data_IF_597836969309
#
_entry.id   IF_597836969309
#
_cell.length_a   1.000
_cell.length_b   1.000
_cell.length_c   1.000
_cell.angle_alpha   90.00
_cell.angle_beta   90.00
_cell.angle_gamma   90.00
#
_symmetry.space_group_name_H-M   'P 1'
#
loop_
_entity.id
_entity.type
_entity.pdbx_description
1 polymer ?
#
# COMPACT_ATOMS: atom_id res chain seq x y z
N UNK A 1 22.14 16.20 21.80
CA UNK A 1 21.20 14.96 21.44
C UNK A 1 22.47 13.75 21.32
N UNK A 2 22.29 12.73 21.58
CA UNK A 2 23.37 11.75 21.75
C UNK A 2 23.00 11.62 20.04
N UNK A 3 24.24 11.57 19.50
CA UNK A 3 24.71 10.62 17.95
C UNK A 3 23.67 9.33 17.64
N UNK A 4 22.79 9.11 17.05
CA UNK A 4 21.93 8.13 16.21
C UNK A 4 22.89 6.78 16.12
N UNK A 5 22.29 5.62 16.47
CA UNK A 5 22.95 3.95 16.45
C UNK A 5 22.76 3.98 14.55
N UNK A 6 24.01 3.90 13.88
CA UNK A 6 24.08 3.37 12.54
C UNK A 6 22.83 2.83 12.17
N UNK A 7 22.24 2.00 12.72
CA UNK A 7 20.86 1.47 12.34
C UNK A 7 19.96 2.57 12.16
N UNK A 8 19.66 3.63 13.16
CA UNK A 8 18.60 4.51 12.98
C UNK A 8 19.30 5.47 12.22
N UNK A 9 20.79 5.80 11.92
CA UNK A 9 20.76 6.69 11.06
C UNK A 9 20.83 6.25 9.36
N UNK A 10 21.26 4.86 9.11
CA UNK A 10 20.54 4.46 7.95
C UNK A 10 19.53 3.60 7.35
N UNK A 11 18.39 3.33 8.44
CA UNK A 11 17.16 2.27 8.04
C UNK A 11 16.41 3.05 9.24
N UNK A 12 16.55 4.66 9.88
CA UNK A 12 15.65 4.44 11.03
C UNK A 12 15.11 3.84 12.02
N UNK A 13 15.75 2.63 11.79
CA UNK A 13 14.99 1.49 13.00
C UNK A 13 16.68 1.19 13.38
N UNK A 14 16.49 0.52 14.84
CA UNK A 14 17.92 -0.78 15.34
C UNK A 14 17.28 -2.02 14.68
N UNK A 15 15.89 -2.72 14.20
CA UNK A 15 15.87 -3.53 13.75
C UNK A 15 16.32 -4.23 12.31
N UNK A 16 16.78 -5.52 13.09
CA UNK A 16 18.01 -6.77 12.38
C UNK A 16 17.41 -6.43 11.05
N UNK A 17 17.90 -6.37 9.88
CA UNK A 17 17.31 -6.88 8.15
C UNK A 17 17.93 -8.84 8.21
N UNK A 18 17.07 -9.52 8.01
CA UNK A 18 17.31 -11.25 8.43
C UNK A 18 17.85 -11.06 6.90
N UNK A 19 19.45 -11.93 7.21
CA UNK A 19 19.99 -12.30 5.89
C UNK A 19 19.32 -13.14 4.46
N UNK A 20 19.15 -12.65 3.49
CA UNK A 20 18.63 -13.27 2.35
C UNK A 20 20.18 -14.25 1.74
N UNK A 21 19.03 -15.05 1.01
CA UNK A 21 19.77 -16.33 0.52
C UNK A 21 19.15 -16.49 -0.98
N UNK A 22 19.72 -16.41 -2.70
CA UNK A 22 19.45 -16.94 -3.10
C UNK A 22 19.20 -18.68 -3.58
N UNK A 23 18.25 -18.98 -3.91
CA UNK A 23 18.49 -20.33 -4.78
C UNK A 23 18.23 -20.58 -5.57
N UNK A 24 18.98 -21.78 -6.55
CA UNK A 24 18.58 -22.50 -7.60
C UNK A 24 17.95 -23.41 -8.09
N UNK A 25 17.31 -23.51 -9.10
CA UNK A 25 17.10 -24.97 -10.27
C UNK A 25 16.84 -25.16 -11.27
N UNK A 26 18.31 -25.25 -11.87
CA UNK A 26 18.62 -24.91 -13.54
C UNK A 26 17.95 -23.55 -13.52
N UNK A 27 16.70 -22.93 -14.30
CA UNK A 27 17.07 -21.71 -14.80
C UNK A 27 16.12 -21.00 -13.69
N UNK A 28 15.30 -22.11 -12.89
CA UNK A 28 14.89 -21.29 -11.34
C UNK A 28 15.58 -20.50 -10.53
N UNK A 29 15.40 -19.07 -10.12
CA UNK A 29 16.22 -18.54 -9.42
C UNK A 29 15.19 -17.71 -7.93
N UNK A 30 15.41 -18.08 -6.47
CA UNK A 30 14.61 -16.81 -6.03
C UNK A 30 15.26 -16.33 -4.67
N UNK A 31 14.81 -15.75 -4.00
CA UNK A 31 15.53 -15.05 -2.80
C UNK A 31 14.88 -15.41 -1.74
N UNK A 32 15.03 -16.35 -0.69
CA UNK A 32 15.23 -16.94 0.50
C UNK A 32 14.91 -15.70 1.38
N UNK A 33 13.88 -15.46 1.94
CA UNK A 33 13.56 -14.53 3.13
C UNK A 33 12.49 -15.27 3.69
N UNK A 34 12.98 -14.56 5.42
CA UNK A 34 11.85 -15.31 6.81
C UNK A 34 11.40 -15.91 6.03
N UNK A 35 11.52 -17.57 5.66
CA UNK A 35 11.18 -18.87 5.75
C UNK A 35 9.81 -18.26 4.01
N UNK A 36 9.88 -17.46 3.62
CA UNK A 36 9.10 -17.35 2.03
C UNK A 36 10.21 -16.79 0.83
N UNK A 37 9.45 -16.99 -0.17
CA UNK A 37 10.54 -16.74 -1.36
C UNK A 37 10.14 -15.17 -1.69
N UNK A 38 11.12 -14.55 -2.53
CA UNK A 38 10.77 -13.22 -3.14
C UNK A 38 11.73 -13.11 -4.62
N UNK A 39 11.03 -12.84 -5.66
CA UNK A 39 11.86 -12.38 -6.52
C UNK A 39 11.87 -14.03 -7.50
N UNK A 40 11.21 -14.74 -7.58
CA UNK A 40 10.71 -16.19 -8.35
C UNK A 40 11.14 -15.26 -10.14
N UNK A 41 12.43 -16.05 -10.57
CA UNK A 41 12.57 -15.83 -11.59
C UNK A 41 12.79 -16.91 -12.64
N UNK A 42 12.53 -17.20 -13.54
CA UNK A 42 13.30 -18.13 -14.42
C UNK A 42 13.72 -17.56 -15.85
N UNK A 43 14.71 -18.11 -16.03
CA UNK A 43 16.30 -17.62 -16.56
C UNK A 43 16.42 -15.80 -16.58
N UNK A 44 16.36 -15.22 -15.23
CA UNK A 44 16.25 -14.07 -14.95
C UNK A 44 15.18 -13.37 -15.58
N UNK A 45 13.99 -13.76 -15.88
CA UNK A 45 12.87 -12.92 -16.09
C UNK A 45 12.21 -13.32 -14.50
N UNK A 46 11.62 -12.60 -14.20
CA UNK A 46 10.36 -12.40 -12.66
C UNK A 46 9.26 -13.10 -13.27
N UNK A 47 8.90 -14.07 -12.68
CA UNK A 47 7.24 -14.75 -12.82
C UNK A 47 6.44 -14.53 -11.90
N UNK A 48 7.09 -14.30 -10.34
CA UNK A 48 5.92 -14.28 -9.36
C UNK A 48 6.93 -12.98 -8.30
N UNK A 49 6.64 -12.40 -8.04
CA UNK A 49 6.96 -11.04 -7.52
C UNK A 49 7.24 -11.71 -5.86
N UNK A 50 6.62 -12.60 -4.95
CA UNK A 50 6.87 -13.09 -3.86
C UNK A 50 5.41 -14.39 -3.48
N UNK A 51 6.30 -15.37 -2.85
CA UNK A 51 5.01 -16.49 -2.18
C UNK A 51 5.35 -16.15 -0.71
N UNK A 52 4.55 -16.20 0.01
CA UNK A 52 4.88 -16.23 1.51
C UNK A 52 3.45 -16.66 2.14
N UNK A 53 3.76 -17.03 3.44
CA UNK A 53 2.88 -17.90 4.56
C UNK A 53 2.58 -17.26 5.44
N UNK A 54 1.51 -16.07 6.04
CA UNK A 54 1.39 -15.35 6.38
C UNK A 54 0.38 -15.53 7.54
N UNK A 55 0.19 -14.88 9.08
CA UNK A 55 -0.40 -14.96 9.88
C UNK A 55 -0.66 -13.24 10.39
N UNK A 56 -2.29 -12.64 10.16
CA UNK A 56 -2.48 -11.71 10.84
C UNK A 56 -3.41 -11.64 11.71
N UNK A 57 -3.49 -10.50 12.34
CA UNK A 57 -4.17 -10.97 13.80
C UNK A 57 -5.88 -10.08 13.23
N UNK A 58 -7.15 -9.89 14.53
CA UNK A 58 -8.03 -9.46 14.16
C UNK A 58 -7.70 -7.52 13.28
N UNK A 59 -6.88 -7.18 14.08
CA UNK A 59 -6.64 -5.54 13.15
C UNK A 59 -5.63 -5.53 12.39
N UNK A 60 -5.44 -6.89 11.61
CA UNK A 60 -5.16 -7.05 10.23
C UNK A 60 -3.06 -6.45 9.96
N UNK A 61 -2.86 -6.30 11.28
CA UNK A 61 -1.46 -6.48 11.59
C UNK A 61 -1.12 -7.81 11.26
N UNK A 62 0.59 -7.80 10.98
CA UNK A 62 1.05 -9.40 10.37
C UNK A 62 2.20 -9.71 11.55
N UNK A 63 2.19 -10.98 11.95
CA UNK A 63 2.77 -11.36 12.97
C UNK A 63 4.33 -11.46 11.91
N UNK A 64 5.31 -11.26 12.88
CA UNK A 64 6.60 -12.03 12.61
C UNK A 64 6.68 -12.97 13.28
N UNK A 65 6.65 -13.88 12.30
CA UNK A 65 7.30 -15.78 12.64
C UNK A 65 8.31 -16.03 13.80
N UNK A 66 8.50 -16.36 14.47
CA UNK A 66 9.62 -17.43 15.54
C UNK A 66 10.30 -18.54 14.34
N UNK A 67 10.80 -18.32 13.72
CA UNK A 67 11.35 -19.62 12.89
C UNK A 67 12.38 -20.51 13.90
N UNK A 68 12.07 -21.42 13.13
CA UNK A 68 12.90 -22.74 14.00
C UNK A 68 13.31 -24.00 13.33
N UNK A 69 14.26 -24.64 13.25
CA UNK A 69 14.25 -25.70 12.28
C UNK A 69 14.95 -25.50 10.40
N UNK A 70 14.96 -24.26 10.25
CA UNK A 70 15.52 -24.14 9.04
C UNK A 70 16.45 -24.68 8.35
N UNK A 71 15.74 -25.51 7.69
CA UNK A 71 16.71 -26.15 6.52
C UNK A 71 16.76 -26.16 5.31
N UNK A 72 17.87 -26.03 4.79
CA UNK A 72 17.86 -25.40 3.38
C UNK A 72 19.06 -26.43 2.78
N UNK A 73 18.55 -27.67 1.78
CA UNK A 73 19.08 -28.51 0.88
C UNK A 73 18.95 -28.13 -0.51
N UNK A 74 20.15 -27.98 -1.24
CA UNK A 74 20.44 -27.58 -2.33
C UNK A 74 21.30 -28.91 -3.44
N UNK A 75 21.09 -29.14 -4.62
CA UNK A 75 21.37 -30.13 -5.23
C UNK A 75 21.20 -30.14 -7.11
N UNK A 76 21.58 -30.51 -7.37
CA UNK A 76 22.12 -30.16 -9.21
C UNK A 76 20.63 -29.97 -9.70
N UNK A 77 19.44 -30.44 -9.45
CA UNK A 77 18.22 -30.97 -10.04
C UNK A 77 17.45 -30.19 -9.57
N UNK A 78 17.56 -29.51 -7.45
CA UNK A 78 16.74 -28.89 -7.11
C UNK A 78 17.21 -28.54 -6.07
N UNK A 79 15.84 -27.51 -5.44
CA UNK A 79 16.45 -27.34 -3.60
C UNK A 79 15.18 -27.47 -2.92
N UNK A 80 15.19 -27.62 -1.53
CA UNK A 80 14.03 -28.10 -0.78
C UNK A 80 14.12 -26.90 0.73
N UNK A 81 13.57 -25.93 1.06
CA UNK A 81 13.58 -25.56 2.29
C UNK A 81 12.39 -26.16 2.82
N UNK A 82 12.53 -26.19 4.36
CA UNK A 82 11.86 -26.92 5.27
C UNK A 82 11.91 -26.40 6.67
N UNK A 83 11.08 -25.60 7.30
CA UNK A 83 10.79 -24.82 8.43
C UNK A 83 9.59 -25.07 9.35
N UNK A 84 9.61 -24.82 10.75
CA UNK A 84 8.64 -25.08 11.41
C UNK A 84 8.73 -22.99 12.20
N UNK A 85 7.56 -23.09 12.07
CA UNK A 85 7.35 -21.47 12.65
C UNK A 85 6.06 -21.28 13.89
N UNK A 86 6.62 -20.49 15.02
CA UNK A 86 5.23 -19.92 15.74
C UNK A 86 4.98 -18.54 15.82
N UNK A 87 4.03 -18.24 15.33
CA UNK A 87 3.27 -16.59 15.45
C UNK A 87 2.12 -16.49 16.55
N UNK A 88 1.77 -15.37 16.82
CA UNK A 88 1.02 -14.66 18.06
C UNK A 88 1.44 -14.03 19.48
N UNK A 89 1.17 -14.28 20.52
CA UNK A 89 1.48 -13.55 21.52
C UNK A 89 0.84 -14.60 22.56
N UNK A 90 1.07 -14.01 23.82
CA UNK A 90 1.31 -14.98 25.14
C UNK A 90 -0.08 -15.29 25.09
N UNK A 91 -1.45 -15.34 24.78
CA UNK A 91 -2.22 -15.61 24.56
C UNK A 91 -3.19 -16.45 23.43
N UNK A 92 -2.30 -16.07 22.80
CA UNK A 92 -2.75 -16.85 21.14
C UNK A 92 -1.60 -17.42 20.53
N UNK A 93 -1.24 -18.53 20.17
CA UNK A 93 -0.36 -19.04 19.84
C UNK A 93 -0.63 -19.67 18.25
N UNK A 94 -0.08 -19.48 17.35
CA UNK A 94 -0.29 -20.23 15.86
C UNK A 94 0.75 -20.55 15.60
N UNK A 95 1.20 -22.28 15.19
CA UNK A 95 2.48 -23.09 14.85
C UNK A 95 1.81 -23.74 13.69
N UNK A 96 3.05 -23.77 12.74
CA UNK A 96 2.91 -23.79 11.31
C UNK A 96 4.37 -24.35 11.08
N UNK A 97 4.36 -25.43 9.95
CA UNK A 97 5.35 -26.12 9.34
C UNK A 97 5.03 -25.69 7.99
N UNK A 98 6.06 -25.26 6.92
CA UNK A 98 6.52 -24.88 5.49
C UNK A 98 7.49 -25.84 5.25
N UNK A 99 6.83 -26.43 3.80
CA UNK A 99 8.11 -26.85 3.08
C UNK A 99 7.91 -26.42 1.36
N UNK A 100 8.90 -25.73 0.93
CA UNK A 100 9.31 -25.17 -0.14
C UNK A 100 10.22 -26.36 -1.56
N UNK A 101 9.75 -26.71 -2.37
CA UNK A 101 10.75 -27.20 -3.16
C UNK A 101 10.73 -26.44 -4.88
N UNK A 102 12.06 -26.55 -5.32
CA UNK A 102 11.80 -25.90 -6.25
C UNK A 102 12.88 -26.67 -7.14
N UNK A 103 12.12 -27.18 -8.40
CA UNK A 103 12.87 -28.16 -9.55
C UNK A 103 13.51 -27.47 -10.79
N UNK A 104 14.25 -27.84 -11.51
CA UNK A 104 14.60 -27.65 -12.68
C UNK A 104 13.99 -27.85 -13.83
N UNK A 105 13.12 -28.33 -13.79
CA UNK A 105 11.74 -28.75 -14.74
C UNK A 105 10.91 -27.89 -14.91
N UNK A 106 10.64 -26.47 -14.07
CA UNK A 106 10.08 -25.26 -13.82
C UNK A 106 8.58 -25.04 -12.61
N UNK A 107 8.97 -26.39 -11.62
CA UNK A 107 8.08 -26.71 -11.13
C UNK A 107 8.80 -26.06 -9.77
N UNK A 108 8.00 -25.33 -9.07
CA UNK A 108 7.78 -24.96 -7.60
C UNK A 108 6.88 -25.09 -6.66
N UNK A 109 6.95 -25.58 -5.65
CA UNK A 109 5.63 -26.10 -4.54
C UNK A 109 6.19 -25.67 -3.22
N UNK A 110 4.97 -25.00 -2.58
CA UNK A 110 4.85 -24.57 -1.64
C UNK A 110 4.23 -25.59 -0.49
N UNK A 111 4.45 -26.36 0.13
CA UNK A 111 3.54 -26.61 1.18
C UNK A 111 3.68 -26.17 2.84
N UNK A 112 1.81 -25.64 3.14
CA UNK A 112 2.32 -25.10 4.66
C UNK A 112 1.10 -26.03 5.43
N UNK A 113 1.53 -26.64 6.59
CA UNK A 113 0.64 -26.63 7.63
C UNK A 113 0.51 -26.75 8.91
N UNK A 114 -0.46 -25.96 9.21
CA UNK A 114 -0.69 -25.33 10.87
C UNK A 114 -2.07 -25.36 11.56
N UNK A 115 -1.70 -25.43 12.78
CA UNK A 115 -2.66 -25.03 13.81
C UNK A 115 -2.65 -24.46 15.10
N UNK A 116 -3.26 -24.92 16.14
CA UNK A 116 -3.42 -24.30 17.44
C UNK A 116 -4.01 -25.06 18.16
N UNK A 117 -3.21 -25.26 19.57
CA UNK A 117 -4.08 -25.66 20.75
C UNK A 117 -5.13 -24.57 21.62
N UNK A 118 -4.71 -24.11 21.60
CA UNK A 118 -5.75 -23.15 22.44
C UNK A 118 -7.13 -22.26 21.38
N UNK A 119 -6.73 -22.60 20.08
CA UNK A 119 -7.89 -21.28 19.43
C UNK A 119 -7.07 -20.34 18.92
N UNK A 120 -7.37 -19.48 17.77
CA UNK A 120 -6.56 -18.77 17.18
C UNK A 120 -7.90 -17.41 16.34
N UNK A 121 -7.83 -16.56 16.58
CA UNK A 121 -8.22 -14.85 16.32
C UNK A 121 -7.71 -14.57 15.03
N UNK A 122 -7.94 -14.48 13.90
CA UNK A 122 -7.48 -13.79 13.13
C UNK A 122 -8.54 -12.94 11.54
N UNK A 123 -7.80 -12.21 11.07
CA UNK A 123 -8.37 -11.87 9.56
C UNK A 123 -7.90 -12.53 8.49
N UNK A 124 -6.38 -13.55 8.36
CA UNK A 124 -5.90 -14.19 7.55
C UNK A 124 -4.65 -14.83 8.15
N UNK A 125 -4.83 -16.68 7.73
CA UNK A 125 -3.79 -17.44 7.84
C UNK A 125 -3.30 -18.40 6.71
N UNK A 126 -2.56 -18.26 6.00
CA UNK A 126 -2.10 -19.14 4.94
C UNK A 126 -1.75 -18.05 4.00
N UNK A 127 -1.00 -18.81 2.53
CA UNK A 127 -0.37 -18.46 1.64
C UNK A 127 -1.16 -17.12 0.85
N UNK A 128 0.35 -16.33 0.65
CA UNK A 128 -0.31 -15.32 -0.06
C UNK A 128 0.88 -15.06 -1.31
N UNK A 129 0.33 -14.90 -2.20
CA UNK A 129 1.07 -14.89 -3.78
C UNK A 129 1.20 -13.04 -4.09
N UNK A 130 2.42 -12.75 -4.36
CA UNK A 130 2.78 -11.63 -5.08
C UNK A 130 2.72 -11.33 -6.55
N UNK A 131 1.70 -11.10 -7.83
CA UNK A 131 2.16 -11.05 -8.78
C UNK A 131 2.70 -9.68 -9.44
N UNK A 132 3.79 -9.88 -9.80
CA UNK A 132 4.39 -8.59 -10.61
C UNK A 132 3.43 -7.12 -11.26
N UNK A 133 3.90 -6.39 -11.33
CA UNK A 133 2.97 -5.64 -12.44
C UNK A 133 3.47 -5.14 -13.49
N UNK A 134 5.18 -5.19 -13.48
CA UNK A 134 5.72 -5.19 -15.05
C UNK A 134 5.02 -6.33 -15.66
N UNK A 135 5.21 -6.23 -17.22
CA UNK A 135 4.43 -7.17 -18.02
C UNK A 135 3.16 -8.02 -17.52
N UNK A 136 2.44 -7.82 -16.50
CA UNK A 136 1.14 -8.54 -16.12
C UNK A 136 0.21 -7.76 -16.45
N UNK A 137 0.13 -6.21 -15.54
CA UNK A 137 -0.74 -5.13 -15.78
C UNK A 137 -1.37 -4.99 -17.26
N UNK A 138 -2.65 -5.18 -17.58
CA UNK A 138 -3.38 -4.94 -18.65
C UNK A 138 -3.07 -6.37 -19.58
N UNK A 139 -2.05 -7.90 -19.05
CA UNK A 139 -1.58 -8.26 -19.81
C UNK A 139 -3.49 -9.68 -19.67
N UNK A 140 -3.37 -10.74 -20.55
CA UNK A 140 -4.68 -11.64 -20.61
C UNK A 140 -4.53 -12.64 -19.45
N UNK A 141 -4.87 -13.12 -18.54
CA UNK A 141 -5.15 -14.39 -18.10
C UNK A 141 -6.09 -15.36 -17.90
N UNK A 142 -5.68 -16.53 -18.09
CA UNK A 142 -6.69 -17.64 -17.54
C UNK A 142 -6.88 -17.84 -16.24
N UNK A 143 -8.39 -17.88 -15.60
CA UNK A 143 -8.77 -18.34 -14.67
C UNK A 143 -9.05 -19.29 -14.92
N UNK A 144 -8.77 -20.66 -13.76
CA UNK A 144 -9.58 -21.81 -13.27
C UNK A 144 -10.31 -21.53 -12.17
N UNK A 145 -11.38 -21.68 -12.03
CA UNK A 145 -12.66 -21.80 -10.51
C UNK A 145 -12.27 -22.80 -9.63
N UNK A 146 -12.28 -22.81 -8.60
CA UNK A 146 -12.46 -23.54 -7.45
C UNK A 146 -13.47 -25.31 -8.12
N UNK A 147 -14.59 -24.87 -8.81
CA UNK A 147 -15.39 -25.76 -9.64
C UNK A 147 -15.17 -26.14 -10.56
N UNK A 148 -14.24 -26.08 -11.30
CA UNK A 148 -13.39 -26.58 -12.29
C UNK A 148 -13.26 -25.51 -13.76
N UNK A 149 -14.36 -24.94 -13.70
CA UNK A 149 -14.87 -23.95 -14.91
C UNK A 149 -13.66 -22.85 -15.18
N UNK A 150 -13.25 -22.65 -16.18
CA UNK A 150 -12.09 -21.67 -16.59
C UNK A 150 -12.82 -20.69 -17.28
N UNK A 151 -11.84 -19.41 -17.39
CA UNK A 151 -12.58 -18.34 -18.20
C UNK A 151 -11.95 -17.37 -18.41
N UNK A 152 -11.22 -17.15 -19.95
CA UNK A 152 -10.41 -15.61 -20.02
C UNK A 152 -10.76 -14.22 -19.46
N UNK A 153 -9.76 -13.61 -18.80
CA UNK A 153 -10.31 -12.35 -18.43
C UNK A 153 -8.22 -11.98 -18.72
N UNK A 154 -8.19 -10.67 -17.82
CA UNK A 154 -7.15 -9.87 -18.07
C UNK A 154 -6.94 -8.62 -16.86
N UNK A 155 -6.17 -8.79 -15.81
CA UNK A 155 -5.38 -8.31 -15.19
C UNK A 155 -5.74 -6.38 -15.40
N UNK A 156 -6.20 -6.34 -14.39
CA UNK A 156 -6.76 -4.53 -14.50
C UNK A 156 -5.61 -3.71 -14.72
N UNK A 157 -5.85 -2.86 -15.88
CA UNK A 157 -4.57 -1.98 -16.12
C UNK A 157 -5.08 -0.65 -15.42
N UNK A 158 -5.96 0.08 -15.75
CA UNK A 158 -6.94 0.71 -14.26
C UNK A 158 -6.89 0.46 -12.93
N UNK A 159 -6.39 0.69 -11.93
CA UNK A 159 -6.84 -0.10 -10.94
C UNK A 159 -7.62 -0.21 -10.05
N UNK A 160 -8.22 -1.11 -9.94
CA UNK A 160 -9.64 -1.97 -9.86
C UNK A 160 -9.78 -2.03 -8.02
N UNK A 161 -10.59 -1.03 -8.00
CA UNK A 161 -11.04 -0.50 -6.30
C UNK A 161 -11.16 -1.84 -5.19
N UNK A 162 -11.76 -2.89 -5.31
CA UNK A 162 -12.35 -3.98 -5.09
C UNK A 162 -11.49 -5.68 -5.28
N UNK A 163 -12.21 -6.31 -5.76
CA UNK A 163 -11.27 -7.91 -6.32
C UNK A 163 -11.42 -8.01 -7.49
N UNK A 164 -10.71 -7.91 -8.46
CA UNK A 164 -10.71 -8.13 -9.73
C UNK A 164 -11.37 -9.66 -10.22
N UNK A 165 -10.42 -10.48 -9.70
CA UNK A 165 -10.92 -11.82 -9.50
C UNK A 165 -11.03 -12.68 -8.51
N UNK A 166 -12.14 -13.32 -8.14
CA UNK A 166 -12.57 -14.09 -7.46
C UNK A 166 -12.99 -15.67 -7.64
N UNK A 167 -12.76 -16.58 -6.47
CA UNK A 167 -13.13 -18.07 -6.62
C UNK A 167 -12.21 -18.52 -7.74
N UNK A 168 -10.69 -18.83 -6.97
CA UNK A 168 -9.45 -18.80 -7.81
C UNK A 168 -9.00 -20.53 -7.33
N UNK A 169 -9.04 -20.97 -7.99
CA UNK A 169 -8.01 -22.38 -7.85
C UNK A 169 -6.43 -22.44 -8.91
N UNK A 170 -6.66 -21.42 -10.43
CA UNK A 170 -5.25 -21.56 -10.48
C UNK A 170 -5.56 -20.10 -11.76
N UNK A 171 -4.64 -19.46 -11.73
CA UNK A 171 -3.97 -18.43 -12.99
C UNK A 171 -2.97 -18.74 -13.98
N UNK A 172 -3.46 -18.81 -14.68
CA UNK A 172 -2.15 -19.02 -15.84
C UNK A 172 -2.07 -17.59 -16.40
N UNK A 173 -0.36 -16.76 -16.65
CA UNK A 173 -0.57 -15.39 -17.38
C UNK A 173 0.47 -16.14 -18.18
N UNK A 174 1.06 -15.20 -19.41
CA UNK A 174 2.29 -15.18 -19.86
C UNK A 174 2.69 -14.07 -20.02
N UNK A 175 4.34 -14.04 -19.18
CA UNK A 175 5.23 -13.22 -19.21
C UNK A 175 5.92 -12.39 -20.31
N UNK A 176 6.09 -11.15 -20.29
CA UNK A 176 6.49 -10.31 -21.88
C UNK A 176 7.83 -10.85 -22.72
N UNK A 177 8.69 -12.03 -22.03
CA UNK A 177 9.70 -13.06 -22.36
C UNK A 177 8.63 -14.03 -23.02
N UNK A 178 7.34 -14.34 -22.80
CA UNK A 178 6.87 -15.68 -23.41
C UNK A 178 6.38 -16.40 -22.50
N UNK A 179 7.00 -16.78 -21.16
CA UNK A 179 6.85 -17.56 -20.08
C UNK A 179 5.18 -17.83 -19.93
N UNK A 180 4.88 -19.11 -20.02
CA UNK A 180 3.88 -19.38 -19.72
C UNK A 180 4.08 -19.94 -18.19
N UNK A 181 3.22 -19.45 -17.50
CA UNK A 181 3.02 -19.55 -15.87
C UNK A 181 1.61 -20.08 -15.31
N UNK A 182 1.99 -20.37 -14.77
CA UNK A 182 0.82 -21.38 -14.29
C UNK A 182 0.92 -21.58 -12.45
N UNK A 183 -0.23 -20.59 -11.65
CA UNK A 183 -0.04 -20.70 -10.78
C UNK A 183 -1.51 -21.54 -9.76
N UNK A 184 -1.14 -22.37 -9.33
CA UNK A 184 -1.95 -23.82 -8.65
C UNK A 184 -2.30 -23.36 -7.38
N UNK A 185 -3.67 -23.00 -6.41
CA UNK A 185 -3.59 -22.40 -5.29
C UNK A 185 -4.60 -24.12 -4.59
N UNK A 186 -4.25 -24.68 -3.58
CA UNK A 186 -4.91 -26.00 -3.17
C UNK A 186 -4.93 -25.64 -1.50
N UNK A 187 -6.33 -26.38 -0.49
CA UNK A 187 -6.44 -26.03 0.65
C UNK A 187 -7.59 -25.08 0.75
N UNK A 188 -7.92 -24.00 -0.21
CA UNK A 188 -8.86 -23.30 0.58
C UNK A 188 -9.26 -22.54 -0.56
N UNK A 189 -10.30 -21.49 -1.36
CA UNK A 189 -10.64 -20.94 -2.55
C UNK A 189 -9.77 -19.39 -2.07
N UNK A 190 -9.56 -19.11 -2.98
CA UNK A 190 -8.47 -17.64 -3.03
C UNK A 190 -9.38 -16.76 -3.99
N UNK A 191 -8.53 -15.03 -3.59
CA UNK A 191 -9.28 -13.67 -4.39
C UNK A 191 -7.93 -12.78 -4.75
N UNK A 192 -7.85 -12.15 -5.69
CA UNK A 192 -7.50 -11.15 -5.81
C UNK A 192 -7.90 -9.52 -5.16
N UNK A 193 -6.84 -9.17 -4.73
CA UNK A 193 -6.69 -7.63 -4.93
C UNK A 193 -5.54 -7.03 -5.17
N UNK A 194 -6.20 -5.88 -5.95
CA UNK A 194 -4.64 -4.92 -6.55
C UNK A 194 -4.50 -4.15 -5.71
N UNK A 195 -3.03 -4.55 -5.37
CA UNK A 195 -2.19 -3.86 -4.01
C UNK A 195 -1.50 -2.40 -4.64
N UNK A 196 -2.13 -1.76 -5.72
CA UNK A 196 -1.31 -0.54 -6.48
C UNK A 196 -2.86 0.44 -5.58
N UNK A 197 -3.76 0.26 -5.43
CA UNK A 197 -4.52 0.87 -4.07
C UNK A 197 -3.89 1.38 -3.03
N UNK A 198 -3.26 0.49 -2.43
CA UNK A 198 -2.39 0.51 -1.70
C UNK A 198 -0.81 1.28 -1.45
N UNK A 199 -0.66 1.56 -3.00
CA UNK A 199 0.68 1.83 -3.55
C UNK A 199 2.15 0.56 -3.52
N UNK A 200 1.40 -0.64 -3.25
CA UNK A 200 2.35 -1.53 -3.30
C UNK A 200 2.46 -2.34 -4.85
N UNK A 201 3.84 -2.74 -5.04
CA UNK A 201 4.12 -3.16 -6.48
C UNK A 201 3.78 -4.34 -7.14
N UNK A 202 2.56 -4.72 -6.58
CA UNK A 202 1.83 -5.65 -7.09
C UNK A 202 0.19 -6.26 -6.62
N UNK A 203 -0.12 -7.49 -8.23
CA UNK A 203 -1.37 -7.65 -7.77
C UNK A 203 -0.97 -8.95 -6.35
N UNK A 204 -2.19 -9.42 -5.65
CA UNK A 204 -1.74 -10.02 -4.34
C UNK A 204 -3.07 -10.91 -4.60
N UNK A 205 -3.18 -12.46 -4.31
CA UNK A 205 -3.93 -13.65 -4.68
C UNK A 205 -3.51 -14.03 -2.86
N UNK A 206 -4.84 -14.00 -2.58
CA UNK A 206 -4.24 -14.30 -0.75
C UNK A 206 -6.07 -15.40 -0.63
N UNK A 207 -5.71 -15.93 0.52
CA UNK A 207 -6.80 -16.80 1.53
C UNK A 207 -7.37 -15.77 2.60
N UNK A 208 -8.03 -15.88 3.34
CA UNK A 208 -9.54 -16.67 2.09
C UNK A 208 -10.25 -15.34 1.89
N UNK A 209 -11.36 -15.76 1.50
CA UNK A 209 -12.25 -14.57 0.45
C UNK A 209 -12.54 -13.54 1.48
N UNK A 210 -12.52 -12.15 0.98
CA UNK A 210 -12.88 -10.61 2.41
C UNK A 210 -14.86 -11.07 2.13
N UNK A 211 -15.25 -11.77 1.52
CA UNK A 211 -17.05 -11.77 1.84
C UNK A 211 -17.37 -12.80 2.67
N UNK A 212 -16.31 -13.55 2.99
CA UNK A 212 -16.77 -14.22 4.94
C UNK A 212 -16.59 -13.93 5.92
N UNK A 213 -17.01 -14.19 6.99
CA UNK A 213 -17.31 -13.13 8.00
C UNK A 213 -15.55 -13.31 8.69
N UNK A 214 -15.03 -11.93 9.23
CA UNK A 214 -13.76 -11.47 9.89
C UNK A 214 -13.89 -10.41 11.46
N UNK A 215 -12.88 -10.70 12.08
CA UNK A 215 -11.96 -11.76 11.96
C UNK A 215 -12.79 -13.28 12.51
N UNK A 216 -12.31 -14.12 11.81
CA UNK A 216 -12.63 -15.44 11.97
C UNK A 216 -11.92 -16.17 13.25
N UNK A 217 -11.85 -17.26 13.66
CA UNK A 217 -11.52 -18.40 14.60
C UNK A 217 -11.07 -20.08 14.26
N UNK A 218 -10.27 -19.98 13.98
CA UNK A 218 -9.49 -21.27 14.28
C UNK A 218 -9.18 -22.04 15.57
N UNK A 219 -10.18 -23.16 15.27
CA UNK A 219 -10.64 -23.98 16.97
C UNK A 219 -9.09 -24.77 17.22
N UNK A 220 -9.21 -25.29 18.38
CA UNK A 220 -8.35 -25.84 19.15
C UNK A 220 -8.53 -27.51 18.05
N UNK A 221 -7.57 -28.36 17.13
CA UNK A 221 -7.49 -29.40 16.46
C UNK A 221 -7.53 -29.08 15.01
N UNK A 222 -8.52 -27.68 14.61
CA UNK A 222 -8.53 -27.49 13.16
C UNK A 222 -6.97 -27.39 12.63
N UNK A 223 -7.00 -27.68 11.49
CA UNK A 223 -5.58 -27.57 10.60
C UNK A 223 -6.05 -27.17 9.56
N UNK A 224 -4.97 -25.89 9.17
CA UNK A 224 -4.49 -25.41 7.43
C UNK A 224 -3.69 -26.51 6.67
N UNK A 225 -4.40 -26.96 6.12
CA UNK A 225 -3.16 -27.43 5.22
C UNK A 225 -3.00 -27.46 3.48
N UNK A 226 -2.48 -25.93 3.21
CA UNK A 226 -2.38 -25.63 2.22
C UNK A 226 -1.19 -25.86 1.03
N UNK A 227 -1.67 -25.86 -0.39
CA UNK A 227 -0.67 -26.27 -1.27
C UNK A 227 -0.52 -25.08 -2.23
N UNK A 228 0.42 -24.49 -2.69
CA UNK A 228 0.79 -23.27 -3.62
C UNK A 228 2.04 -24.44 -4.94
N UNK A 229 1.22 -24.60 -6.15
CA UNK A 229 1.81 -25.27 -6.94
C UNK A 229 2.20 -24.10 -8.61
N UNK A 230 3.35 -23.74 -8.68
CA UNK A 230 3.74 -22.83 -9.73
C UNK A 230 4.37 -23.69 -11.12
N UNK A 231 3.80 -23.69 -11.94
CA UNK A 231 4.68 -24.88 -13.15
C UNK A 231 4.92 -23.66 -14.42
N UNK A 232 6.24 -23.74 -14.60
CA UNK A 232 6.77 -22.49 -15.39
C UNK A 232 7.03 -23.66 -16.67
N UNK A 233 6.94 -22.56 -17.98
CA UNK A 233 6.89 -23.43 -19.07
C UNK A 233 7.47 -22.27 -20.19
N UNK A 234 7.72 -22.77 -20.91
CA UNK A 234 8.46 -21.87 -22.65
C UNK A 234 9.77 -21.65 -22.19
N UNK A 235 10.97 -21.59 -23.69
CA UNK A 235 12.23 -21.41 -23.53
C UNK A 235 12.09 -19.70 -22.70
N UNK A 236 13.54 -19.70 -21.78
CA UNK A 236 13.64 -17.77 -21.06
C UNK A 236 13.95 -17.28 -22.46
N UNK A 237 13.46 -15.86 -22.46
CA UNK A 237 14.38 -14.88 -23.90
C UNK A 237 15.67 -14.76 -22.64
N UNK A 238 16.88 -14.70 -23.50
CA UNK A 238 17.93 -14.18 -22.31
C UNK A 238 17.79 -13.24 -21.72
N UNK A 239 17.60 -13.15 -20.48
CA UNK A 239 17.24 -11.77 -19.66
C UNK A 239 18.62 -11.44 -19.77
N UNK A 240 18.63 -9.60 -20.42
CA UNK A 240 19.66 -9.06 -20.26
C UNK A 240 20.64 -9.05 -18.76
N UNK A 241 21.72 -9.14 -18.25
CA UNK A 241 22.46 -8.68 -17.27
C UNK A 241 22.55 -7.37 -16.94
N UNK A 242 21.44 -6.53 -16.49
CA UNK A 242 21.86 -5.49 -16.37
C UNK A 242 23.06 -4.73 -15.80
N UNK A 243 24.39 -4.37 -16.28
CA UNK A 243 25.47 -4.64 -16.06
C UNK A 243 25.57 -3.24 -15.28
N UNK A 244 26.64 -2.31 -14.56
CA UNK A 244 26.41 -1.50 -13.89
C UNK A 244 26.21 -0.31 -14.40
N UNK A 245 24.76 0.36 -13.47
CA UNK A 245 23.86 1.05 -14.11
C UNK A 245 24.60 2.62 -14.31
N UNK A 246 24.97 3.17 -15.24
CA UNK A 246 25.72 4.75 -15.24
C UNK A 246 24.53 5.61 -15.63
N UNK A 247 24.70 6.12 -14.36
CA UNK A 247 23.75 7.57 -14.51
C UNK A 247 24.58 8.44 -15.44
N UNK A 248 23.96 9.68 -16.01
CA UNK A 248 24.14 10.49 -16.56
C UNK A 248 23.22 11.43 -16.74
N UNK A 249 23.15 12.69 -16.68
CA UNK A 249 22.35 13.46 -16.86
C UNK A 249 21.63 14.13 -18.34
N UNK A 250 20.27 13.56 -18.48
CA UNK A 250 19.54 13.53 -19.94
C UNK A 250 19.42 15.23 -20.30
N UNK A 251 18.69 15.14 -21.30
CA UNK A 251 18.29 16.47 -21.76
C UNK A 251 17.08 16.91 -20.42
N UNK A 252 16.93 18.27 -20.63
CA UNK A 252 15.66 19.05 -19.65
C UNK A 252 14.39 18.41 -21.02
N UNK A 253 13.68 17.44 -19.90
CA UNK A 253 12.70 17.30 -20.45
C UNK A 253 11.03 18.20 -20.24
N UNK A 254 11.32 19.29 -18.97
CA UNK A 254 10.48 20.32 -18.63
C UNK A 254 10.82 20.90 -17.27
N UNK A 255 9.38 20.82 -16.42
CA UNK A 255 10.04 21.49 -15.32
C UNK A 255 8.99 20.13 -14.18
N UNK A 256 9.92 20.56 -13.36
CA UNK A 256 9.88 19.54 -11.91
C UNK A 256 8.28 20.22 -11.64
N UNK A 257 7.23 19.19 -11.77
CA UNK A 257 5.76 20.03 -10.44
C UNK A 257 6.41 20.90 -9.34
N UNK A 258 5.14 21.71 -8.85
CA UNK A 258 5.77 22.46 -7.21
C UNK A 258 5.69 21.58 -6.39
N UNK A 259 6.65 21.43 -5.46
CA UNK A 259 6.85 20.66 -4.32
C UNK A 259 6.22 21.22 -3.08
N UNK A 260 5.93 20.92 -2.34
CA UNK A 260 5.60 21.52 -1.02
C UNK A 260 5.57 20.57 0.01
N UNK A 261 5.59 20.87 1.25
CA UNK A 261 5.82 20.20 2.42
C UNK A 261 4.45 19.80 3.66
N UNK A 262 4.25 18.77 4.13
CA UNK A 262 3.11 19.42 5.32
C UNK A 262 3.92 19.88 6.48
N UNK A 263 3.02 20.31 7.61
CA UNK A 263 3.05 20.66 9.22
C UNK A 263 1.91 20.31 9.27
N UNK A 264 1.66 19.82 10.84
CA UNK A 264 1.27 19.85 11.53
C UNK A 264 1.14 20.68 13.03
N UNK A 265 0.54 20.85 13.38
CA UNK A 265 0.22 21.84 14.35
C UNK A 265 1.69 21.78 15.91
N UNK A 266 1.71 20.33 16.09
CA UNK A 266 2.86 19.72 16.72
C UNK A 266 3.72 19.87 16.91
N UNK A 267 4.81 19.86 15.39
CA UNK A 267 5.71 20.28 14.69
C UNK A 267 5.85 21.79 14.57
N UNK A 268 5.41 22.79 15.06
CA UNK A 268 5.67 24.30 15.11
C UNK A 268 7.11 24.53 15.19
N UNK A 269 7.38 23.49 17.20
CA UNK A 269 8.45 24.38 17.44
C UNK A 269 9.97 23.82 16.87
N UNK A 270 9.57 22.33 16.34
CA UNK A 270 11.20 21.88 15.58
C UNK A 270 11.32 22.54 14.50
N UNK A 271 10.17 22.12 13.95
CA UNK A 271 10.01 23.17 12.67
C UNK A 271 10.91 24.53 12.50
N UNK A 272 9.97 25.23 13.43
CA UNK A 272 10.94 26.72 13.79
C UNK A 272 12.28 26.26 14.23
N UNK A 273 12.40 25.65 14.45
CA UNK A 273 14.14 25.38 15.27
C UNK A 273 15.01 25.32 13.23
N UNK A 274 14.48 24.20 12.53
CA UNK A 274 14.91 23.92 11.58
C UNK A 274 14.48 24.78 10.44
N UNK A 275 14.05 26.14 10.44
CA UNK A 275 13.65 27.00 9.31
C UNK A 275 14.48 27.20 8.09
N UNK A 276 16.16 27.42 8.49
CA UNK A 276 16.90 27.35 7.75
C UNK A 276 17.15 26.62 6.68
N UNK A 277 17.17 25.62 7.05
CA UNK A 277 17.66 24.23 6.27
C UNK A 277 16.26 23.82 5.45
N UNK A 278 14.69 23.94 5.94
CA UNK A 278 13.52 24.03 5.42
C UNK A 278 13.33 24.80 4.15
N UNK A 279 14.00 26.39 4.50
CA UNK A 279 14.18 27.44 3.18
C UNK A 279 14.50 27.03 2.35
N UNK A 280 16.20 26.48 2.49
CA UNK A 280 17.08 25.97 1.38
C UNK A 280 16.48 24.89 0.36
N UNK A 281 15.40 24.08 0.72
CA UNK A 281 14.89 23.15 0.32
C UNK A 281 13.61 23.94 -0.93
N UNK A 282 13.58 25.12 -0.98
CA UNK A 282 12.23 26.06 -1.10
C UNK A 282 10.92 25.31 -1.41
N UNK A 283 10.67 24.89 -0.65
CA UNK A 283 9.01 24.45 -0.92
C UNK A 283 8.32 25.43 -1.82
N UNK A 284 7.11 25.72 -2.69
CA UNK A 284 6.17 26.24 -3.49
C UNK A 284 5.30 26.34 -2.49
N UNK A 285 4.40 25.43 -1.32
CA UNK A 285 3.59 25.40 -0.84
C UNK A 285 3.84 24.60 0.55
N UNK A 286 3.07 25.02 1.77
CA UNK A 286 3.09 24.33 2.87
C UNK A 286 1.60 24.15 3.08
N UNK A 287 1.29 22.69 3.38
CA UNK A 287 0.15 22.37 4.18
C UNK A 287 0.10 22.48 5.12
N UNK A 288 -0.81 23.32 5.68
CA UNK A 288 -1.10 23.48 7.34
C UNK A 288 -2.39 22.60 7.55
N UNK A 289 -1.86 21.67 8.40
CA UNK A 289 -3.03 20.77 9.10
C UNK A 289 -3.72 21.47 9.97
N UNK A 290 -5.24 21.04 9.89
CA UNK A 290 -6.36 21.49 10.79
C UNK A 290 -7.44 20.30 11.05
N UNK A 291 -7.14 19.90 12.32
CA UNK A 291 -8.18 19.53 12.72
C UNK A 291 -8.34 19.50 14.55
N UNK A 292 -9.78 19.67 14.28
CA UNK A 292 -10.46 19.95 15.74
C UNK A 292 -10.85 19.47 16.74
N UNK A 293 -10.61 17.98 16.27
CA UNK A 293 -10.65 16.87 17.18
C UNK A 293 -9.31 16.61 18.02
N UNK A 294 -8.01 17.25 17.56
CA UNK A 294 -6.87 17.78 18.05
C UNK A 294 -6.92 18.73 18.81
N UNK A 295 -7.86 19.65 18.88
CA UNK A 295 -7.90 20.64 19.40
C UNK A 295 -7.14 21.99 18.58
N UNK A 296 -7.24 22.05 17.51
CA UNK A 296 -6.40 22.91 16.71
C UNK A 296 -7.27 23.76 16.83
N UNK A 297 -6.68 25.35 16.47
CA UNK A 297 -7.60 26.15 16.28
C UNK A 297 -6.67 27.26 15.74
N UNK A 298 -7.18 28.63 15.81
CA UNK A 298 -6.71 29.75 15.74
C UNK A 298 -5.00 30.58 15.36
N UNK A 299 -4.93 30.10 16.89
CA UNK A 299 -3.36 30.01 17.01
C UNK A 299 -2.86 29.12 16.73
N UNK A 300 -3.24 28.21 16.70
CA UNK A 300 -2.14 26.77 15.86
C UNK A 300 -2.02 27.44 14.06
N UNK A 301 -3.10 27.41 13.96
CA UNK A 301 -2.75 27.94 12.18
C UNK A 301 -2.81 29.04 12.18
N UNK A 302 -2.46 30.60 13.35
CA UNK A 302 -1.36 31.42 12.93
C UNK A 302 0.01 30.78 13.01
N UNK A 303 0.30 30.05 14.33
CA UNK A 303 1.70 29.71 14.28
C UNK A 303 2.23 28.62 12.87
N UNK A 304 1.78 28.03 12.28
CA UNK A 304 2.13 27.43 11.22
C UNK A 304 2.02 28.25 10.25
N UNK A 305 1.04 29.35 9.88
CA UNK A 305 0.89 30.29 8.49
C UNK A 305 2.25 31.48 8.70
N UNK A 306 2.86 31.79 10.60
CA UNK A 306 3.76 32.07 10.47
C UNK A 306 4.97 31.55 9.80
N UNK A 307 5.12 29.92 9.89
CA UNK A 307 6.66 29.29 9.42
C UNK A 307 6.24 29.52 8.23
N UNK A 308 5.25 29.27 6.93
CA UNK A 308 4.99 29.17 5.65
C UNK A 308 5.26 30.89 5.68
N UNK A 309 5.04 31.92 6.03
CA UNK A 309 5.53 32.90 5.79
C UNK A 309 7.09 33.52 5.54
N UNK A 310 7.52 32.95 6.82
CA UNK A 310 9.39 32.63 6.95
C UNK A 310 9.72 31.96 6.03
N UNK A 311 9.09 30.93 5.44
CA UNK A 311 9.96 29.61 4.16
C UNK A 311 9.62 30.88 2.73
N UNK A 312 8.65 31.61 2.65
CA UNK A 312 8.34 31.90 1.38
C UNK A 312 7.10 31.31 0.71
N UNK A 313 6.53 30.10 1.38
CA UNK A 313 5.91 29.22 0.97
C UNK A 313 4.21 29.09 0.63
N UNK A 314 3.54 28.80 -0.33
CA UNK A 314 2.27 29.61 -0.61
C UNK A 314 1.44 28.30 1.07
N UNK A 315 1.25 29.32 1.60
CA UNK A 315 -0.12 28.30 2.51
C UNK A 315 -1.39 27.65 2.25
N UNK A 316 -1.40 26.53 1.90
CA UNK A 316 -2.37 25.44 1.62
C UNK A 316 -3.14 25.11 2.72
N UNK A 317 -4.27 24.98 3.54
CA UNK A 317 -5.40 24.66 4.44
C UNK A 317 -5.51 23.35 3.85
N UNK A 318 -5.60 22.19 4.86
CA UNK A 318 -5.89 20.83 5.22
C UNK A 318 -6.71 21.39 6.00
N UNK A 319 -7.97 21.02 5.86
CA UNK A 319 -9.03 20.87 7.14
C UNK A 319 -9.78 19.53 7.90
N UNK A 320 -9.47 18.76 8.25
CA UNK A 320 -10.84 17.70 8.52
C UNK A 320 -11.75 18.09 9.22
N UNK A 321 -12.82 17.70 8.82
CA UNK A 321 -14.65 18.26 9.22
C UNK A 321 -15.16 17.15 10.39
N UNK A 322 -15.07 17.08 11.53
CA UNK A 322 -15.59 16.89 12.35
C UNK A 322 -16.94 16.40 12.30
N UNK A 323 -17.98 17.25 11.89
CA UNK A 323 -19.55 16.53 12.42
C UNK A 323 -19.53 15.40 10.42
N UNK A 324 -20.62 15.37 10.68
CA UNK A 324 -21.22 14.09 10.20
C UNK A 324 -22.49 14.30 9.70
N UNK A 325 -23.03 15.25 9.85
CA UNK A 325 -24.41 15.46 9.75
C UNK A 325 -23.80 17.18 8.49
N UNK A 326 -24.63 17.04 7.30
CA UNK A 326 -24.59 18.47 6.38
C UNK A 326 -24.82 19.61 7.04
N UNK A 327 -25.46 20.11 7.78
CA UNK A 327 -25.80 21.18 9.03
C UNK A 327 -24.08 21.46 9.61
N UNK A 328 -24.06 20.72 10.61
CA UNK A 328 -22.73 20.68 11.05
C UNK A 328 -21.81 20.71 10.70
N UNK A 329 -21.48 19.91 9.55
CA UNK A 329 -20.31 20.01 8.61
C UNK A 329 -20.43 21.55 8.20
N UNK A 330 -21.82 22.42 7.61
CA UNK A 330 -20.87 23.47 6.91
C UNK A 330 -20.82 24.74 7.98
N UNK A 331 -21.68 24.34 8.96
CA UNK A 331 -21.25 25.21 10.71
C UNK A 331 -19.92 25.74 10.90
N UNK A 332 -19.74 24.59 10.58
CA UNK A 332 -17.84 23.92 11.10
C UNK A 332 -17.39 24.71 9.94
N UNK A 333 -17.54 24.64 8.71
CA UNK A 333 -17.01 25.36 7.45
C UNK A 333 -16.30 26.53 7.78
N UNK A 334 -17.94 27.11 7.73
CA UNK A 334 -17.85 28.56 7.98
C UNK A 334 -17.23 29.08 9.06
N UNK A 335 -17.17 28.37 10.49
CA UNK A 335 -16.34 28.58 11.19
C UNK A 335 -14.66 29.23 11.36
N UNK A 336 -14.46 27.89 10.48
CA UNK A 336 -13.18 27.81 9.82
C UNK A 336 -12.90 28.83 8.73
N UNK A 337 -13.88 29.37 8.38
CA UNK A 337 -13.85 30.44 7.09
C UNK A 337 -13.60 31.83 7.96
N UNK A 338 -14.32 31.87 9.35
CA UNK A 338 -13.90 33.37 10.04
C UNK A 338 -12.82 32.81 10.73
N UNK A 339 -12.15 31.70 11.27
CA UNK A 339 -11.19 32.21 11.34
C UNK A 339 -10.13 32.74 10.32
N UNK A 340 -10.11 32.04 9.58
CA UNK A 340 -9.31 32.26 8.20
C UNK A 340 -9.14 33.90 7.60
N UNK A 341 -10.61 34.10 8.04
CA UNK A 341 -10.47 35.72 7.56
C UNK A 341 -9.98 36.50 8.79
N UNK A 342 -9.96 36.21 9.90
CA UNK A 342 -9.24 36.81 11.09
C UNK A 342 -8.03 36.85 10.94
N UNK A 343 -7.18 35.90 10.41
CA UNK A 343 -5.87 36.01 9.56
C UNK A 343 -5.62 36.34 8.09
N UNK A 344 -6.34 37.38 7.54
CA UNK A 344 -6.13 38.25 6.47
C UNK A 344 -6.53 37.27 5.59
N UNK A 345 -7.13 35.84 5.35
CA UNK A 345 -7.88 35.25 4.20
C UNK A 345 -6.46 34.56 3.43
N UNK A 346 -5.59 33.83 4.69
CA UNK A 346 -4.08 33.71 4.02
C UNK A 346 -4.00 32.47 2.48
N UNK A 347 -4.94 31.81 2.77
CA UNK A 347 -4.95 30.66 2.12
C UNK A 347 -5.36 30.35 0.33
N UNK A 348 -4.14 29.92 -0.37
CA UNK A 348 -4.88 30.11 -1.69
C UNK A 348 -5.73 28.63 -2.10
N UNK A 349 -5.06 27.64 -1.41
CA UNK A 349 -6.15 26.65 -1.41
C UNK A 349 -6.22 26.15 -0.48
N UNK A 350 -7.66 25.25 -0.33
CA UNK A 350 -8.12 25.12 0.61
C UNK A 350 -9.18 23.73 0.29
N UNK A 351 -8.40 22.59 1.48
CA UNK A 351 -8.62 21.06 0.85
C UNK A 351 -9.58 20.92 2.20
N UNK A 352 -10.54 19.81 2.07
CA UNK A 352 -11.54 19.47 3.14
C UNK A 352 -11.81 18.40 2.73
N UNK A 353 -11.76 17.12 4.33
CA UNK A 353 -12.06 15.65 3.70
C UNK A 353 -12.85 15.85 5.31
N UNK A 354 -13.97 14.94 5.44
CA UNK A 354 -14.46 14.33 6.72
C UNK A 354 -13.50 13.59 7.25
N UNK A 355 -13.84 13.99 8.57
CA UNK A 355 -12.69 13.20 9.45
C UNK A 355 -13.51 11.68 9.42
N UNK A 356 -14.14 11.05 9.27
CA UNK A 356 -14.73 9.42 9.05
C UNK A 356 -13.93 8.99 8.08
N UNK A 357 -13.49 9.48 6.54
CA UNK A 357 -12.89 9.05 5.38
C UNK A 357 -11.20 9.26 5.83
N UNK A 358 -10.80 9.44 7.09
CA UNK A 358 -9.45 8.75 7.28
C UNK A 358 -9.59 6.89 7.71
N UNK A 359 -10.64 6.67 7.73
CA UNK A 359 -10.56 5.78 8.19
C UNK A 359 -10.46 4.25 6.96
N UNK A 360 -10.02 3.29 6.85
CA UNK A 360 -10.30 2.50 6.11
C UNK A 360 -11.56 1.58 6.10
N UNK A 361 -12.31 1.82 5.07
CA UNK A 361 -13.53 0.94 4.67
C UNK A 361 -13.13 -0.23 3.87
N UNK A 362 -13.16 -1.16 4.28
CA UNK A 362 -12.87 -2.39 3.89
C UNK A 362 -14.06 -2.56 2.79
N UNK A 363 -13.38 -3.91 1.19
CA UNK A 363 -14.93 -3.88 0.64
C UNK A 363 -15.83 -4.88 1.13
N UNK A 364 -17.02 -3.73 0.95
CA UNK A 364 -18.38 -4.74 0.78
C UNK A 364 -18.80 -4.56 2.88
N UNK A 365 -18.13 -3.50 3.38
CA UNK A 365 -18.23 -2.49 4.48
C UNK A 365 -19.51 -1.57 4.41
N UNK A 366 -20.44 -1.28 5.11
CA UNK A 366 -20.67 0.13 5.32
C UNK A 366 -19.90 1.32 5.61
N UNK A 367 -19.97 2.44 4.96
CA UNK A 367 -18.75 3.05 5.27
C UNK A 367 -19.36 4.24 6.00
N UNK A 368 -18.53 4.64 7.34
CA UNK A 368 -18.99 5.45 8.45
C UNK A 368 -20.00 6.71 7.57
N UNK A 369 -20.86 7.50 8.56
CA UNK A 369 -21.68 8.67 8.26
C UNK A 369 -20.88 9.54 8.44
N UNK A 370 -20.73 10.40 7.12
CA UNK A 370 -20.07 11.66 6.60
C UNK A 370 -20.94 12.83 5.94
N UNK A 371 -21.16 13.57 6.15
CA UNK A 371 -21.89 14.87 5.20
C UNK A 371 -21.64 14.37 4.02
N UNK A 372 -22.77 15.06 3.03
CA UNK A 372 -22.72 14.93 1.43
C UNK A 372 -21.75 15.29 0.98
N UNK A 373 -21.04 14.79 0.08
CA UNK A 373 -19.60 15.68 -0.82
C UNK A 373 -19.68 16.90 -1.29
N UNK A 374 -20.76 17.23 -1.84
CA UNK A 374 -21.28 18.37 -2.47
C UNK A 374 -21.94 19.16 -1.73
N UNK A 375 -22.44 19.14 -1.06
CA UNK A 375 -22.96 19.96 0.20
C UNK A 375 -21.73 20.47 1.41
N UNK A 376 -21.09 19.74 1.19
CA UNK A 376 -19.52 20.06 1.93
C UNK A 376 -19.04 20.78 1.16
N UNK A 377 -18.34 20.76 -0.05
CA UNK A 377 -17.66 21.77 -1.10
C UNK A 377 -18.14 22.92 -1.11
N UNK A 378 -19.67 22.69 -1.62
CA UNK A 378 -20.83 23.81 -1.99
C UNK A 378 -20.41 25.26 -0.41
N UNK A 379 -20.68 24.63 1.23
CA UNK A 379 -20.51 25.31 2.17
C UNK A 379 -18.48 25.80 2.34
N UNK A 380 -18.11 25.05 1.56
CA UNK A 380 -15.74 25.52 1.64
C UNK A 380 -16.63 26.74 0.82
N UNK A 381 -17.14 26.83 -0.39
CA UNK A 381 -17.15 27.89 -1.46
C UNK A 381 -17.33 29.42 -1.10
N UNK A 382 -18.41 28.69 -0.32
CA UNK A 382 -18.78 30.13 0.64
C UNK A 382 -18.08 30.93 1.25
N UNK A 383 -17.49 29.69 2.19
CA UNK A 383 -16.69 30.92 3.30
C UNK A 383 -15.49 31.10 2.91
N UNK A 384 -14.69 30.43 1.74
CA UNK A 384 -13.69 30.70 1.18
C UNK A 384 -13.41 31.27 -0.47
N UNK A 385 -14.48 32.23 -1.15
CA UNK A 385 -14.76 32.15 -1.78
C UNK A 385 -13.58 32.79 -2.98
N UNK A 386 -12.29 33.07 -2.39
CA UNK A 386 -11.25 33.28 -2.83
C UNK A 386 -9.84 32.28 -3.12
N UNK A 387 -10.36 31.37 -2.69
CA UNK A 387 -9.39 30.15 -2.87
C UNK A 387 -9.52 29.13 -3.73
N UNK A 388 -8.74 28.27 -4.20
CA UNK A 388 -8.94 27.17 -4.89
C UNK A 388 -9.52 26.04 -3.83
N UNK A 389 -10.96 25.70 -4.09
CA UNK A 389 -11.40 24.51 -3.55
C UNK A 389 -10.56 22.87 -3.89
N UNK A 390 -10.08 22.23 -2.83
CA UNK A 390 -10.09 20.86 -3.23
C UNK A 390 -10.17 20.09 -2.29
N UNK A 391 -10.54 18.95 -2.10
CA UNK A 391 -11.14 17.65 -2.24
C UNK A 391 -10.57 16.22 -2.60
N UNK A 392 -11.09 15.11 -1.88
CA UNK A 392 -10.53 13.99 -2.28
C UNK A 392 -10.86 12.87 -1.16
N UNK A 393 -9.41 12.52 -0.93
CA UNK A 393 -9.11 11.63 0.37
C UNK A 393 -7.77 12.06 1.26
N UNK A 394 -7.84 12.32 2.77
CA UNK A 394 -7.04 12.43 3.31
C UNK A 394 -5.92 11.04 3.79
N UNK A 395 -6.71 10.28 3.84
CA UNK A 395 -5.89 9.35 3.43
C UNK A 395 -5.59 8.22 2.23
N UNK A 396 -5.81 7.17 2.05
CA UNK A 396 -4.85 6.62 0.56
C UNK A 396 -5.72 6.51 -0.52
N UNK A 397 -5.13 6.03 -1.48
CA UNK A 397 -5.43 6.22 -2.65
C UNK A 397 -6.98 5.43 -2.94
N UNK A 398 -6.33 4.29 -2.43
CA UNK A 398 -7.48 3.39 -1.69
C UNK A 398 -8.74 3.80 -1.82
N UNK A 399 -8.81 4.49 -0.76
CA UNK A 399 -9.83 5.04 -0.42
C UNK A 399 -10.53 6.10 -1.39
N UNK A 400 -9.93 7.08 -2.15
CA UNK A 400 -10.38 7.59 -3.22
C UNK A 400 -10.85 7.08 -4.44
N UNK A 401 -10.28 5.94 -5.03
CA UNK A 401 -10.80 4.35 -5.94
C UNK A 401 -11.81 4.23 -5.36
N UNK A 402 -12.60 4.13 -3.82
CA UNK A 402 -13.73 3.49 -3.66
C UNK A 402 -14.75 4.26 -3.38
N UNK A 403 -14.44 5.52 -2.76
CA UNK A 403 -15.14 6.68 -2.71
C UNK A 403 -14.93 8.21 -3.37
N UNK A 404 -15.22 8.03 -4.38
CA UNK A 404 -14.69 9.25 -5.97
C UNK A 404 -15.51 10.66 -5.89
N UNK A 405 -15.00 11.64 -5.21
CA UNK A 405 -15.69 12.78 -5.32
C UNK A 405 -16.21 13.55 -6.38
N UNK A 406 -17.70 14.01 -6.02
CA UNK A 406 -17.92 14.74 -6.93
C UNK A 406 -16.58 16.00 -7.63
N UNK A 407 -16.38 15.45 -8.59
CA UNK A 407 -14.85 16.32 -9.29
C UNK A 407 -15.43 17.57 -10.35
N UNK A 408 -16.61 17.89 -10.40
CA UNK A 408 -16.86 19.08 -10.90
C UNK A 408 -17.38 20.16 -10.04
N UNK A 409 -17.15 20.02 -8.59
CA UNK A 409 -17.40 20.66 -7.57
C UNK A 409 -16.09 21.29 -7.66
N UNK A 410 -14.98 20.66 -7.68
CA UNK A 410 -13.71 20.84 -7.25
C UNK A 410 -12.49 21.54 -8.22
N UNK A 411 -11.92 22.34 -7.45
CA UNK A 411 -10.49 22.96 -8.27
C UNK A 411 -9.33 22.05 -8.31
N UNK A 412 -9.47 21.11 -7.61
CA UNK A 412 -8.39 20.14 -7.53
C UNK A 412 -8.71 18.84 -6.34
N UNK A 413 -8.30 17.65 -7.21
CA UNK A 413 -8.70 16.28 -6.29
C UNK A 413 -7.05 15.99 -5.63
N UNK A 414 -7.34 15.46 -4.43
CA UNK A 414 -6.33 15.14 -3.56
C UNK A 414 -6.65 13.99 -2.98
N UNK A 415 -5.12 13.33 -2.85
CA UNK A 415 -4.91 11.52 -1.85
C UNK A 415 -3.88 11.88 -1.33
N UNK A 416 -3.56 10.41 -0.29
CA UNK A 416 -2.00 10.41 0.09
C UNK A 416 -1.96 9.39 -0.31
N UNK A 417 -0.42 8.72 -0.28
CA UNK A 417 -0.18 7.42 -0.27
C UNK A 417 1.33 6.96 0.99
N UNK A 418 1.53 5.61 1.00
CA UNK A 418 2.40 5.33 1.78
C UNK A 418 2.45 3.89 1.00
N UNK A 419 4.48 3.79 1.14
CA UNK A 419 4.88 2.61 0.89
C UNK A 419 5.24 1.54 2.08
N UNK A 420 4.36 1.66 3.31
CA UNK A 420 4.68 0.71 4.33
C UNK A 420 3.83 -0.21 4.63
N UNK A 421 2.33 0.23 3.66
CA UNK A 421 1.04 -0.31 4.09
C UNK A 421 1.13 -2.06 4.42
N UNK A 422 1.90 -2.87 3.48
CA UNK A 422 1.66 -4.66 3.50
C UNK A 422 3.11 -4.65 4.19
N UNK A 423 4.07 -4.04 3.78
CA UNK A 423 6.07 -4.05 3.95
C UNK A 423 6.95 -3.39 4.79
N UNK A 424 7.54 -3.34 5.82
CA UNK A 424 7.88 -2.21 5.78
C UNK A 424 9.92 -2.46 5.84
N UNK A 425 9.90 -2.82 4.95
CA UNK A 425 11.41 -3.49 4.54
C UNK A 425 12.01 -1.82 3.57
N UNK A 426 13.04 -2.00 3.09
CA UNK A 426 13.53 -1.22 2.62
C UNK A 426 13.66 -1.64 0.80
N UNK A 427 13.27 -2.88 0.74
CA UNK A 427 13.80 -2.92 -0.92
C UNK A 427 11.64 -3.30 -1.38
N UNK A 428 10.79 -3.42 -0.31
CA UNK A 428 9.23 -3.06 -0.68
C UNK A 428 9.30 -1.92 -0.75
N UNK A 429 9.80 -0.46 -0.15
CA UNK A 429 9.72 0.33 -0.10
C UNK A 429 9.86 1.26 -1.36
N UNK A 430 11.20 0.58 -2.21
CA UNK A 430 11.89 0.70 -2.98
C UNK A 430 10.98 0.26 -4.37
N UNK A 431 10.36 -0.89 -3.88
CA UNK A 431 9.34 -1.55 -5.08
C UNK A 431 8.33 -0.71 -5.80
N UNK A 432 7.86 -0.17 -4.36
CA UNK A 432 6.65 0.73 -4.65
C UNK A 432 6.07 1.86 -5.62
N UNK A 433 7.55 2.33 -5.92
CA UNK A 433 7.70 2.99 -6.93
C UNK A 433 7.01 2.89 -8.50
N UNK A 434 6.67 1.27 -8.61
CA UNK A 434 6.23 0.18 -9.83
C UNK A 434 4.74 1.12 -9.91
N UNK A 435 3.91 0.89 -8.92
CA UNK A 435 2.58 1.56 -8.43
C UNK A 435 2.64 2.44 -9.46
N UNK A 436 3.34 3.45 -8.94
CA UNK A 436 3.26 5.04 -9.39
C UNK A 436 2.62 5.55 -10.74
N UNK A 437 2.79 4.61 -11.60
CA UNK A 437 2.40 5.01 -13.28
C UNK A 437 0.39 4.52 -13.01
N UNK A 438 0.55 3.40 -12.49
CA UNK A 438 -1.07 2.99 -12.40
C UNK A 438 -1.73 3.90 -11.84
N UNK A 439 -1.57 4.75 -10.61
CA UNK A 439 -1.89 5.23 -9.70
C UNK A 439 -2.06 6.75 -9.99
N UNK A 440 -1.08 7.35 -11.16
CA UNK A 440 -1.98 8.24 -12.28
C UNK A 440 -2.48 8.69 -12.84
N UNK A 441 -2.18 7.12 -13.77
CA UNK A 441 -3.67 6.66 -14.66
C UNK A 441 -4.97 6.60 -14.11
N UNK A 442 -4.92 6.06 -13.20
CA UNK A 442 -5.98 5.81 -12.08
C UNK A 442 -6.48 7.42 -11.47
N UNK A 443 -5.64 8.15 -11.00
CA UNK A 443 -6.36 9.09 -10.44
C UNK A 443 -6.41 10.64 -11.84
N UNK A 444 -5.97 10.11 -13.16
CA UNK A 444 -6.18 10.91 -14.01
C UNK A 444 -7.74 10.63 -14.53
N UNK A 445 -7.78 9.43 -14.46
CA UNK A 445 -9.22 8.65 -14.94
C UNK A 445 -10.46 9.52 -13.70
N UNK A 446 -10.11 9.09 -12.27
CA UNK A 446 -11.21 9.62 -11.57
C UNK A 446 -11.71 10.90 -11.98
N UNK A 447 -10.08 12.13 -11.60
CA UNK A 447 -10.32 13.39 -11.62
C UNK A 447 -11.22 13.87 -13.00
N UNK A 448 -10.70 12.90 -14.01
CA UNK A 448 -11.99 13.88 -15.08
C UNK A 448 -11.56 14.90 -15.93
N UNK A 449 -9.90 15.38 -15.80
CA UNK A 449 -9.90 16.50 -16.34
C UNK A 449 -9.70 17.83 -15.07
N UNK A 450 -10.15 17.40 -13.82
CA UNK A 450 -9.95 18.29 -12.78
C UNK A 450 -8.53 18.38 -12.32
N UNK A 451 -7.46 19.31 -12.05
CA UNK A 451 -6.28 19.00 -11.79
C UNK A 451 -6.26 18.51 -9.67
N UNK A 452 -5.23 17.53 -10.03
CA UNK A 452 -4.96 16.26 -9.12
C UNK A 452 -3.44 16.72 -8.17
N UNK A 453 -3.55 16.37 -6.99
CA UNK A 453 -2.19 16.51 -6.12
C UNK A 453 -2.17 15.23 -5.39
N UNK A 454 -0.99 14.95 -5.08
CA UNK A 454 -0.61 14.36 -3.91
C UNK A 454 0.14 14.34 -2.82
N UNK A 455 -0.21 14.33 -1.67
CA UNK A 455 -0.17 14.19 -0.48
C UNK A 455 -0.60 15.27 0.84
N UNK A 456 -0.20 15.73 1.72
CA UNK A 456 1.23 14.95 1.83
C UNK A 456 1.14 14.01 2.65
N UNK A 457 1.72 13.21 1.55
CA UNK A 457 2.20 12.22 2.00
C UNK A 457 3.61 11.96 2.60
N UNK A 458 3.92 10.87 3.43
CA UNK A 458 5.57 10.08 4.13
C UNK A 458 5.12 8.87 4.05
N UNK A 459 6.51 8.55 4.22
CA UNK A 459 7.40 6.78 4.09
C UNK A 459 6.78 6.27 5.21
N UNK A 460 6.28 7.09 6.56
CA UNK A 460 5.60 6.52 7.95
C UNK A 460 4.27 6.74 7.68
N UNK A 461 3.29 5.59 7.78
CA UNK A 461 2.01 5.84 7.97
C UNK A 461 1.75 7.47 9.02
N UNK A 462 0.97 8.11 8.17
CA UNK A 462 0.47 9.75 8.73
C UNK A 462 -0.51 9.39 9.60
N UNK A 463 -1.86 8.32 8.94
CA UNK A 463 -3.10 8.61 10.02
C UNK A 463 -3.06 6.68 9.91
N UNK A 464 -3.25 6.32 10.93
CA UNK A 464 -3.17 4.70 10.92
C UNK A 464 -4.94 4.36 10.13
N UNK A 465 -4.92 4.03 8.72
CA UNK A 465 -6.49 3.84 8.42
C UNK A 465 -7.22 2.74 9.32
#
# INVERSE_FOLDING_TARGET
>A
MDEPSRGIALYGTDEEVPASRILRAGALSATLEAGNLRHIRWGGEEVLRAVSFIVRDRDWGTYAPQISHLDVSEADGGFTVTLRAVTGDDARRFGYAARIEGRADGTLTFRGTGGTETGFETNRTGFVILHPIDGVAGAPVTIRHTHGREVESTFPEIIDPVQPMMDLRALTHTTPGGLRVETRMEGDTYEMEDQRNWTDASYKTYVRPLALPWPYRIEPGETIDQTITVTISGAPTAASDPGAVALTPGATLGLVPPLGLGLRPENTHTTRGAVDALRALAPAHLILHHDPRAGHDRATLAAMLDIARTLGADPWLEALIARTDNAGAAAEVETLGQMAASLGDPFATVLVSPAPDLKCTLPGSVWPDAPDAATLYDATRRAFPAARIGGGMFSYFTELNRKRPPTDQLDLVTFTTSPLIHAGDDRSVMESREAHPAITASVTRIAGGTPWAVGPSAIGVRDNP
#
